data_IF_331223428140
#
_entry.id   IF_331223428140
#
_cell.length_a   1.000
_cell.length_b   1.000
_cell.length_c   1.000
_cell.angle_alpha   90.00
_cell.angle_beta   90.00
_cell.angle_gamma   90.00
#
_symmetry.space_group_name_H-M   'P 1'
#
loop_
_entity.id
_entity.type
_entity.pdbx_description
1 polymer ?
#
# COMPACT_ATOMS: atom_id res chain seq x y z
N UNK A 1 8.81 13.38 -4.29
CA UNK A 1 7.59 13.05 -3.44
C UNK A 1 8.33 11.46 -2.51
N UNK A 2 8.34 10.59 -3.01
CA UNK A 2 8.10 9.30 -2.46
C UNK A 2 9.85 9.29 -1.72
N UNK A 3 10.86 9.94 -2.25
CA UNK A 3 12.34 9.92 -1.90
C UNK A 3 12.29 11.15 0.01
N UNK A 4 11.02 11.71 0.11
CA UNK A 4 10.98 12.77 0.85
C UNK A 4 9.89 11.54 2.30
N UNK A 5 9.43 11.22 1.45
CA UNK A 5 8.07 10.49 2.31
C UNK A 5 8.80 8.99 2.72
N UNK A 6 9.79 8.44 2.32
CA UNK A 6 10.28 6.72 2.85
C UNK A 6 10.70 7.05 3.94
N UNK A 7 11.75 8.08 4.97
CA UNK A 7 12.22 8.29 5.72
C UNK A 7 11.52 8.55 6.60
N UNK A 8 10.49 9.14 6.86
CA UNK A 8 9.08 9.60 7.17
C UNK A 8 8.75 8.60 8.08
N UNK A 9 8.17 7.55 6.72
CA UNK A 9 7.22 6.30 7.11
C UNK A 9 8.23 5.51 7.68
N UNK A 10 9.70 5.39 7.22
CA UNK A 10 10.58 4.71 8.34
C UNK A 10 10.68 4.89 9.93
N UNK A 11 10.95 6.26 10.36
CA UNK A 11 10.90 6.67 11.42
C UNK A 11 9.27 6.18 12.36
N UNK A 12 7.95 6.43 11.33
CA UNK A 12 7.19 6.25 11.93
C UNK A 12 6.85 5.05 12.13
N UNK A 13 7.22 3.67 11.60
CA UNK A 13 7.18 2.78 11.50
C UNK A 13 7.70 1.84 12.48
N UNK A 14 9.08 1.95 12.67
CA UNK A 14 10.13 1.96 14.21
C UNK A 14 9.72 1.95 14.80
N UNK A 15 9.01 3.36 15.45
CA UNK A 15 8.31 3.72 16.45
C UNK A 15 7.15 2.90 16.53
N UNK A 16 6.53 2.96 15.70
CA UNK A 16 5.27 1.53 15.89
C UNK A 16 5.23 0.09 16.12
N UNK A 17 6.57 0.09 15.84
CA UNK A 17 7.08 -1.05 15.67
C UNK A 17 7.53 -1.57 17.32
N UNK A 18 8.29 -0.84 17.41
CA UNK A 18 9.26 -0.54 18.91
C UNK A 18 7.89 -0.41 20.41
N UNK A 19 7.25 0.71 19.89
CA UNK A 19 6.25 1.01 21.08
C UNK A 19 4.92 -0.15 21.03
N UNK A 20 4.51 -0.88 20.00
CA UNK A 20 3.43 -1.74 20.04
C UNK A 20 3.44 -3.10 21.56
N UNK A 21 2.39 -2.76 22.04
CA UNK A 21 2.30 -3.45 22.92
C UNK A 21 1.96 -5.24 23.06
N UNK A 22 2.05 -5.30 21.70
CA UNK A 22 1.30 -7.33 21.56
C UNK A 22 2.51 -7.25 20.33
N UNK A 23 2.78 -8.64 20.43
CA UNK A 23 3.76 -9.76 19.48
C UNK A 23 3.16 -9.55 17.89
N UNK A 24 1.92 -9.90 17.80
CA UNK A 24 1.10 -9.30 16.21
C UNK A 24 0.92 -8.31 16.27
N UNK A 25 0.73 -7.25 17.03
CA UNK A 25 1.10 -5.63 16.61
C UNK A 25 2.41 -5.22 16.12
N UNK A 26 3.18 -5.64 16.91
CA UNK A 26 4.55 -5.84 16.19
C UNK A 26 5.53 -6.24 15.22
N UNK A 27 5.06 -7.34 15.14
CA UNK A 27 5.12 -8.22 13.90
C UNK A 27 4.51 -7.30 12.54
N UNK A 28 3.27 -6.94 12.99
CA UNK A 28 2.35 -6.53 11.93
C UNK A 28 2.82 -4.78 11.37
N UNK A 29 3.37 -4.26 12.42
CA UNK A 29 3.96 -2.70 12.26
C UNK A 29 5.51 -3.20 11.93
N UNK A 30 6.17 -4.09 11.87
CA UNK A 30 7.41 -4.07 11.09
C UNK A 30 7.14 -4.47 9.49
N UNK A 31 5.87 -5.43 9.26
CA UNK A 31 5.80 -5.92 7.98
C UNK A 31 5.57 -4.64 7.29
N UNK A 32 4.29 -3.51 7.85
CA UNK A 32 3.63 -2.65 6.99
C UNK A 32 5.24 -1.63 7.00
N UNK A 33 6.00 -1.61 7.70
CA UNK A 33 7.50 -0.84 7.63
C UNK A 33 8.19 -0.71 6.50
N UNK A 34 8.61 -2.29 6.74
CA UNK A 34 9.56 -2.88 5.43
C UNK A 34 8.99 -2.92 4.74
N UNK A 35 7.87 -3.28 3.81
CA UNK A 35 6.95 -3.09 2.56
C UNK A 35 6.52 -1.66 1.71
N UNK A 36 6.37 -0.47 2.95
CA UNK A 36 6.20 0.79 2.27
C UNK A 36 7.28 1.29 2.19
N UNK A 37 9.05 0.96 3.22
CA UNK A 37 10.10 1.19 2.90
C UNK A 37 10.66 0.67 1.14
N UNK A 38 10.01 -0.44 1.15
CA UNK A 38 10.38 -0.57 -0.09
C UNK A 38 9.75 -0.47 -1.31
N UNK A 39 8.28 -0.04 -1.05
CA UNK A 39 7.89 0.60 -2.37
C UNK A 39 8.51 2.02 -2.36
N UNK A 40 8.30 3.04 -1.56
CA UNK A 40 8.69 4.06 -1.43
C UNK A 40 10.17 4.30 -1.76
N UNK A 41 11.28 3.84 -1.18
CA UNK A 41 12.30 3.26 -1.91
C UNK A 41 12.74 3.07 -3.12
N UNK A 42 12.06 2.14 -3.63
CA UNK A 42 12.23 1.75 -4.76
C UNK A 42 11.84 2.65 -6.33
N UNK A 43 10.44 2.93 -5.60
CA UNK A 43 9.75 4.11 -6.35
C UNK A 43 11.25 5.42 -6.63
N UNK A 44 11.69 5.42 -5.64
CA UNK A 44 12.33 6.85 -5.08
C UNK A 44 13.66 6.56 -6.33
N UNK A 45 14.00 5.25 -5.86
CA UNK A 45 15.75 4.63 -6.98
C UNK A 45 15.13 4.87 -8.51
N UNK A 46 14.25 4.35 -8.80
CA UNK A 46 13.41 4.08 -9.78
C UNK A 46 13.43 5.06 -10.69
N UNK A 47 12.89 6.58 -10.15
CA UNK A 47 12.74 7.63 -11.02
C UNK A 47 13.79 8.68 -10.98
N UNK A 48 14.30 8.93 -9.92
CA UNK A 48 15.63 9.84 -10.07
C UNK A 48 17.49 9.25 -10.42
N UNK A 49 17.09 7.75 -10.50
CA UNK A 49 18.76 6.98 -11.05
C UNK A 49 18.58 7.20 -12.43
N UNK A 50 19.94 7.46 -13.01
CA UNK A 50 20.31 7.51 -14.88
C UNK A 50 20.87 5.51 -14.80
N UNK A 51 19.07 4.91 -15.19
CA UNK A 51 20.02 3.54 -15.04
C UNK A 51 19.59 3.11 -16.91
N UNK A 52 20.62 2.20 -17.13
CA UNK A 52 20.84 1.63 -18.15
C UNK A 52 19.29 0.63 -18.98
N UNK A 53 18.93 0.63 -19.87
CA UNK A 53 17.84 0.31 -20.31
C UNK A 53 17.23 -1.39 -18.98
N UNK A 54 18.15 -2.70 -19.21
CA UNK A 54 17.80 -3.05 -18.59
C UNK A 54 17.49 -3.52 -17.41
N UNK A 55 18.36 -2.68 -16.50
CA UNK A 55 17.81 -2.44 -15.15
C UNK A 55 16.83 -1.13 -15.02
N UNK A 56 16.58 -0.66 -15.65
CA UNK A 56 15.41 0.45 -15.73
C UNK A 56 14.14 -0.53 -15.79
N UNK A 57 14.19 -1.27 -16.61
CA UNK A 57 13.29 -2.47 -17.00
C UNK A 57 13.08 -3.21 -15.61
N UNK A 58 13.95 -3.56 -14.44
CA UNK A 58 14.19 -4.30 -13.67
C UNK A 58 13.29 -3.35 -12.84
N UNK A 59 13.46 -2.41 -12.54
CA UNK A 59 13.40 -0.97 -11.44
C UNK A 59 11.69 -1.11 -11.61
N UNK A 60 11.49 -0.73 -13.06
CA UNK A 60 9.88 -0.55 -13.07
C UNK A 60 8.97 -1.47 -13.16
N UNK A 61 9.71 -3.07 -12.83
CA UNK A 61 8.87 -4.41 -12.39
C UNK A 61 8.69 -4.34 -10.98
N UNK A 62 9.63 -4.04 -10.07
CA UNK A 62 9.95 -4.00 -8.92
C UNK A 62 9.05 -2.60 -8.31
N UNK A 63 8.76 -1.66 -8.79
CA UNK A 63 8.04 -0.71 -8.43
C UNK A 63 6.68 -0.65 -8.52
N UNK A 64 6.15 -1.69 -9.85
CA UNK A 64 4.83 -2.11 -9.72
C UNK A 64 4.41 -3.18 -8.72
N UNK A 65 5.00 -3.64 -8.85
CA UNK A 65 5.33 -5.14 -8.24
C UNK A 65 5.17 -4.78 -6.10
N UNK A 66 5.80 -3.95 -6.22
CA UNK A 66 5.82 -3.18 -4.69
C UNK A 66 4.68 -3.13 -3.85
N UNK A 67 3.67 -2.08 -5.19
CA UNK A 67 2.18 -1.80 -4.98
C UNK A 67 1.21 -3.27 -4.08
N UNK A 68 1.61 -4.35 -4.81
CA UNK A 68 0.69 -5.26 -3.91
C UNK A 68 1.30 -5.93 -2.74
N UNK A 69 2.72 -5.89 -2.46
CA UNK A 69 3.32 -6.20 -1.19
C UNK A 69 2.86 -5.03 0.22
N UNK A 70 2.84 -3.34 -0.86
CA UNK A 70 3.02 -2.68 0.25
C UNK A 70 1.29 -2.96 0.64
N UNK A 71 -0.07 -2.94 -0.35
CA UNK A 71 -1.06 -3.65 -0.04
C UNK A 71 -1.24 -4.61 1.33
N UNK A 72 -0.32 -5.79 0.69
CA UNK A 72 -0.68 -6.42 1.72
C UNK A 72 0.03 -6.43 3.30
N UNK A 73 1.01 -5.73 3.06
CA UNK A 73 1.91 -4.93 4.15
C UNK A 73 0.73 -4.26 5.10
N UNK A 74 -0.28 -3.60 4.60
CA UNK A 74 -0.72 -2.41 5.05
C UNK A 74 -2.01 -3.01 5.85
N UNK A 75 -2.55 -4.47 5.31
CA UNK A 75 -3.60 -5.07 5.91
C UNK A 75 -3.27 -6.29 7.21
N UNK A 76 -1.76 -6.28 7.14
CA UNK A 76 -0.89 -7.20 7.99
C UNK A 76 -1.10 -6.87 9.47
N UNK A 77 -0.99 -5.74 10.00
CA UNK A 77 -1.24 -5.00 11.40
C UNK A 77 -2.97 -5.22 11.92
N UNK A 78 -3.09 -4.68 11.18
CA UNK A 78 -5.10 -4.26 11.24
C UNK A 78 -5.50 -5.77 11.47
N UNK A 79 -5.06 -6.44 10.60
CA UNK A 79 -5.84 -7.78 10.54
C UNK A 79 -5.07 -8.80 11.46
N UNK A 80 -3.45 -8.72 12.11
CA UNK A 80 -3.16 -9.28 13.11
C UNK A 80 -4.05 -8.97 14.25
N UNK A 81 -3.95 -7.32 14.52
CA UNK A 81 -4.86 -6.72 16.03
C UNK A 81 -6.08 -6.72 16.44
N UNK A 82 -6.76 -6.78 14.99
CA UNK A 82 -8.49 -6.66 15.18
C UNK A 82 -9.15 -7.44 14.40
N UNK A 83 -8.53 -8.83 14.02
CA UNK A 83 -9.41 -9.83 14.11
C UNK A 83 -8.89 -11.51 14.63
N UNK A 84 -9.61 -11.80 14.71
CA UNK A 84 -9.66 -13.13 15.83
C UNK A 84 -10.08 -14.45 14.74
N UNK A 85 -9.64 -15.62 14.95
CA UNK A 85 -9.98 -16.69 15.07
C UNK A 85 -9.81 -17.04 12.76
N UNK A 86 -10.69 -17.79 12.89
CA UNK A 86 -10.60 -17.61 11.33
C UNK A 86 -11.02 -16.24 10.05
N UNK A 87 -11.06 -15.63 10.69
CA UNK A 87 -11.48 -14.16 10.12
C UNK A 87 -10.20 -13.93 9.39
N UNK A 88 -9.37 -13.62 10.87
CA UNK A 88 -7.95 -13.46 10.57
C UNK A 88 -7.00 -14.20 9.28
N UNK A 89 -7.05 -15.31 9.49
CA UNK A 89 -6.16 -16.24 8.61
C UNK A 89 -6.79 -16.39 7.50
N UNK A 90 -8.30 -16.26 7.29
CA UNK A 90 -8.82 -16.19 5.53
C UNK A 90 -8.12 -15.12 5.16
N UNK A 91 -8.44 -13.71 6.11
CA UNK A 91 -8.03 -12.34 4.84
C UNK A 91 -6.63 -12.11 4.74
N UNK A 92 -5.57 -12.82 5.68
CA UNK A 92 -4.40 -12.62 5.89
C UNK A 92 -3.55 -13.54 4.64
N UNK A 93 -3.83 -14.89 4.23
CA UNK A 93 -4.25 -15.50 3.38
C UNK A 93 -4.72 -15.35 2.11
N UNK A 94 -5.71 -14.84 1.96
CA UNK A 94 -5.97 -14.23 0.64
C UNK A 94 -5.65 -12.62 0.26
N UNK A 95 -5.25 -12.01 1.36
CA UNK A 95 -4.82 -10.93 0.50
C UNK A 95 -2.77 -11.29 0.34
N UNK A 96 -2.02 -12.21 0.96
CA UNK A 96 -1.07 -12.30 0.52
C UNK A 96 -1.16 -13.55 -0.77
N UNK A 97 -1.76 -13.86 -0.62
CA UNK A 97 -1.94 -15.10 -2.18
C UNK A 97 -2.65 -14.30 -2.84
N UNK A 98 -3.03 -12.76 -3.19
CA UNK A 98 -3.36 -12.23 -4.36
C UNK A 98 -2.29 -11.31 -4.29
N UNK A 99 -1.06 -10.99 -3.64
CA UNK A 99 -0.29 -10.27 -3.85
C UNK A 99 0.74 -11.11 -4.13
N UNK A 100 1.10 -12.35 -4.00
CA UNK A 100 2.29 -13.29 -4.91
C UNK A 100 1.36 -13.87 -6.48
N UNK A 101 0.09 -13.82 -6.53
CA UNK A 101 -0.12 -13.70 -7.87
C UNK A 101 0.03 -12.41 -8.66
N UNK A 102 -0.28 -11.40 -8.13
CA UNK A 102 0.36 -9.75 -9.12
C UNK A 102 1.06 -9.99 -9.15
N UNK A 103 2.43 -10.20 -7.64
CA UNK A 103 4.12 -10.03 -8.37
C UNK A 103 4.46 -10.80 -9.38
N UNK A 104 3.93 -12.03 -9.21
CA UNK A 104 4.12 -13.23 -10.68
C UNK A 104 3.29 -12.54 -12.08
N UNK A 105 1.96 -12.22 -11.63
CA UNK A 105 1.87 -11.60 -13.03
C UNK A 105 2.38 -10.36 -13.73
N UNK A 106 2.85 -9.59 -13.01
CA UNK A 106 3.77 -8.22 -13.07
C UNK A 106 5.11 -8.77 -13.44
N UNK A 107 5.47 -9.44 -13.31
CA UNK A 107 7.24 -10.35 -13.40
C UNK A 107 6.61 -11.20 -15.21
N UNK A 108 5.48 -11.97 -15.17
CA UNK A 108 5.51 -12.45 -16.43
C UNK A 108 5.30 -11.78 -17.69
N UNK A 109 3.74 -10.78 -17.22
CA UNK A 109 3.37 -10.11 -18.42
C UNK A 109 3.66 -8.51 -18.16
N UNK A 110 5.04 -8.04 -18.81
CA UNK A 110 5.24 -6.91 -18.63
C UNK A 110 4.56 -5.60 -19.61
N UNK A 111 3.86 -6.34 -20.90
CA UNK A 111 2.78 -5.57 -21.95
C UNK A 111 1.72 -5.61 -21.14
N UNK A 112 1.17 -5.93 -20.02
CA UNK A 112 -0.17 -5.98 -19.77
C UNK A 112 -0.47 -4.97 -19.62
N UNK A 113 -1.98 -4.77 -19.89
CA UNK A 113 -2.62 -3.35 -20.10
C UNK A 113 -2.64 -2.26 -18.73
N UNK A 114 -2.51 -1.21 -18.71
CA UNK A 114 -2.11 -0.25 -17.70
C UNK A 114 -3.71 -0.53 -16.45
N UNK A 115 -5.58 -0.40 -17.39
CA UNK A 115 -5.90 -0.71 -16.34
C UNK A 115 -6.23 -2.25 -15.64
N UNK A 116 -5.79 -2.96 -16.63
CA UNK A 116 -5.95 -4.19 -16.01
C UNK A 116 -5.31 -4.49 -14.41
N UNK A 117 -3.93 -3.95 -14.50
CA UNK A 117 -2.64 -3.93 -13.40
C UNK A 117 -3.78 -3.00 -12.18
N UNK A 118 -4.01 -1.75 -12.79
CA UNK A 118 -4.44 -0.82 -11.69
C UNK A 118 -5.92 -1.39 -10.94
N UNK A 119 -6.81 -1.82 -11.90
CA UNK A 119 -7.78 -2.39 -11.71
C UNK A 119 -7.70 -3.61 -10.28
N UNK A 120 -6.65 -4.28 -11.13
CA UNK A 120 -6.14 -5.34 -9.67
C UNK A 120 -5.55 -5.19 -7.69
N UNK A 121 -5.07 -3.90 -8.39
CA UNK A 121 -4.70 -3.17 -6.94
C UNK A 121 -6.06 -2.46 -6.60
N UNK A 122 -6.80 -1.77 -6.89
CA UNK A 122 -7.72 -1.41 -6.46
C UNK A 122 -8.77 -2.30 -5.94
N UNK A 123 -9.28 -3.61 -6.52
CA UNK A 123 -9.28 -4.91 -5.78
C UNK A 123 -9.24 -5.31 -5.19
N UNK A 124 -7.89 -5.52 -4.95
CA UNK A 124 -7.18 -5.74 -3.31
C UNK A 124 -7.14 -5.31 -2.50
N UNK A 125 -7.45 -3.63 -2.63
CA UNK A 125 -7.30 -2.70 -1.70
C UNK A 125 -9.18 -2.47 -0.94
N UNK A 126 -9.47 -3.04 -1.78
CA UNK A 126 -11.14 -3.42 -1.03
C UNK A 126 -11.43 -4.67 -0.55
N UNK A 127 -10.88 -5.52 -0.28
CA UNK A 127 -10.95 -6.87 -0.01
C UNK A 127 -11.92 -6.68 1.15
N UNK A 128 -10.96 -5.15 2.36
CA UNK A 128 -11.60 -5.78 3.49
C UNK A 128 -13.31 -5.57 3.76
N UNK A 129 -13.74 -5.13 2.88
CA UNK A 129 -15.27 -4.96 2.97
C UNK A 129 -15.85 -5.71 3.64
N UNK A 130 -15.74 -7.10 3.64
CA UNK A 130 -16.00 -8.58 3.75
C UNK A 130 -15.94 -8.63 5.43
N UNK A 131 -14.80 -7.94 5.95
CA UNK A 131 -14.64 -7.52 7.40
C UNK A 131 -14.76 -6.42 7.88
N UNK A 132 -15.33 -5.56 7.62
CA UNK A 132 -15.63 -4.53 7.53
C UNK A 132 -16.42 -4.45 9.03
N UNK A 133 -17.79 -5.32 9.28
CA UNK A 133 -18.19 -5.33 10.34
C UNK A 133 -17.41 -5.63 11.59
N UNK A 134 -16.35 -6.51 11.60
CA UNK A 134 -15.66 -7.31 12.43
C UNK A 134 -14.44 -6.05 13.14
N UNK A 135 -14.01 -5.14 11.59
CA UNK A 135 -13.17 -3.84 11.85
C UNK A 135 -13.76 -2.97 12.96
N UNK A 136 -15.10 -2.82 12.09
CA UNK A 136 -15.61 -1.64 13.29
C UNK A 136 -15.76 -1.90 14.51
N UNK A 137 -16.79 -3.33 15.01
CA UNK A 137 -16.56 -4.13 16.45
C UNK A 137 -15.22 -3.88 17.00
N UNK A 138 -14.48 -4.33 16.59
CA UNK A 138 -13.25 -4.46 17.36
C UNK A 138 -12.05 -2.75 17.44
N UNK A 139 -11.67 -1.89 16.20
CA UNK A 139 -11.22 -0.73 16.23
C UNK A 139 -11.89 0.15 16.16
N UNK A 140 -13.09 0.26 15.98
CA UNK A 140 -14.00 1.57 16.20
C UNK A 140 -14.21 2.13 14.75
N UNK A 141 -14.90 3.24 14.75
CA UNK A 141 -15.12 3.94 13.68
C UNK A 141 -14.09 4.72 13.34
N UNK A 142 -12.96 5.64 14.16
CA UNK A 142 -12.20 5.93 13.80
C UNK A 142 -11.18 5.04 13.20
N UNK A 143 -10.88 3.76 13.27
CA UNK A 143 -10.14 3.28 12.29
C UNK A 143 -10.58 3.03 10.74
N UNK A 144 -11.92 2.45 10.91
CA UNK A 144 -12.93 1.74 9.94
C UNK A 144 -13.09 3.22 9.13
N UNK A 145 -13.36 4.41 9.46
CA UNK A 145 -13.58 5.42 8.84
C UNK A 145 -12.01 5.94 7.75
N UNK A 146 -10.89 6.00 8.90
CA UNK A 146 -9.36 5.74 8.27
C UNK A 146 -8.92 4.97 6.91
N UNK A 147 -9.65 3.66 7.38
CA UNK A 147 -9.51 2.37 6.20
C UNK A 147 -10.14 3.44 4.68
N UNK A 148 -11.06 3.31 5.34
CA UNK A 148 -12.39 3.94 3.75
C UNK A 148 -11.41 5.20 3.63
N UNK A 149 -11.30 6.04 4.12
CA UNK A 149 -10.69 7.32 3.48
C UNK A 149 -9.76 7.38 2.66
N UNK A 150 -8.43 5.87 3.28
CA UNK A 150 -7.21 5.81 2.77
C UNK A 150 -7.53 5.15 1.45
N UNK A 151 -8.38 3.88 1.42
CA UNK A 151 -9.15 3.15 0.61
C UNK A 151 -9.51 3.94 -1.31
N UNK A 152 -10.23 5.04 -0.31
CA UNK A 152 -10.84 6.18 -1.30
C UNK A 152 -9.50 6.86 -2.17
N UNK A 153 -8.87 7.49 -1.15
CA UNK A 153 -7.47 7.93 -1.87
C UNK A 153 -7.15 7.51 -3.14
N UNK A 154 -6.55 6.25 -2.80
CA UNK A 154 -5.69 5.04 -3.14
C UNK A 154 -6.97 5.10 -4.54
N UNK A 155 -7.89 4.82 -4.71
CA UNK A 155 -8.64 4.77 -5.53
C UNK A 155 -9.13 5.69 -6.62
N UNK A 156 -8.86 6.82 -5.89
CA UNK A 156 -8.69 8.40 -7.11
C UNK A 156 -7.72 8.37 -7.58
N UNK A 157 -6.41 7.98 -6.80
CA UNK A 157 -5.00 7.90 -7.50
C UNK A 157 -5.22 6.97 -8.38
N UNK A 158 -5.59 6.05 -8.23
CA UNK A 158 -5.63 4.70 -9.55
C UNK A 158 -6.31 5.00 -10.66
N UNK A 159 -7.60 5.73 -10.05
CA UNK A 159 -8.03 6.74 -11.30
C UNK A 159 -7.30 7.34 -12.03
N UNK A 160 -6.67 8.81 -11.45
CA UNK A 160 -6.05 9.47 -12.47
C UNK A 160 -4.58 8.91 -13.34
N UNK A 161 -4.47 7.66 -12.60
CA UNK A 161 -3.11 7.09 -12.74
C UNK A 161 -3.23 6.41 -14.26
N UNK A 162 -4.57 5.61 -14.02
CA UNK A 162 -5.63 4.83 -15.34
C UNK A 162 -5.66 5.59 -16.24
N UNK A 163 -6.73 6.76 -16.32
CA UNK A 163 -6.81 7.72 -16.77
C UNK A 163 -5.94 8.59 -17.49
N UNK A 164 -4.65 8.95 -16.92
CA UNK A 164 -3.97 9.75 -17.39
C UNK A 164 -4.37 11.36 -17.27
N UNK A 165 -5.61 10.92 -15.99
CA UNK A 165 -5.94 12.82 -16.22
C UNK A 165 -5.79 12.96 -14.39
N UNK A 166 -5.49 14.34 -14.08
CA UNK A 166 -5.76 15.51 -14.64
C UNK A 166 -4.28 15.64 -15.42
N UNK A 167 -4.44 16.66 -16.41
CA UNK A 167 -2.85 17.01 -17.60
C UNK A 167 -3.12 19.03 -16.96
N UNK A 168 -2.40 18.58 -15.32
CA UNK A 168 -2.65 19.97 -14.99
C UNK A 168 -1.18 20.93 -15.75
N UNK A 169 0.29 20.22 -15.06
CA UNK A 169 0.96 20.73 -15.62
C UNK A 169 1.68 19.71 -16.45
N UNK A 170 2.11 19.52 -16.98
CA UNK A 170 2.96 18.13 -17.92
C UNK A 170 4.25 18.22 -17.61
N UNK A 171 4.69 19.32 -17.25
CA UNK A 171 6.00 19.67 -16.87
C UNK A 171 6.80 19.74 -15.00
N UNK A 172 5.78 19.89 -14.19
CA UNK A 172 5.61 20.17 -13.00
C UNK A 172 5.09 19.32 -11.92
N UNK A 173 3.41 18.96 -12.44
CA UNK A 173 2.38 17.85 -11.85
C UNK A 173 1.74 17.83 -12.56
N UNK A 174 1.90 16.21 -13.24
CA UNK A 174 0.78 15.34 -13.93
C UNK A 174 0.00 14.60 -13.26
N UNK A 175 -0.55 13.47 -13.49
CA UNK A 175 -1.46 12.59 -13.71
C UNK A 175 -0.62 11.42 -12.38
N UNK A 176 0.94 11.65 -13.24
CA UNK A 176 1.90 10.65 -12.34
C UNK A 176 1.84 10.91 -10.50
N UNK A 177 2.26 12.10 -10.54
CA UNK A 177 2.45 12.76 -9.61
C UNK A 177 0.86 13.06 -8.47
N UNK A 178 0.46 13.32 -9.24
CA UNK A 178 -1.39 13.20 -8.63
C UNK A 178 -1.25 11.50 -7.68
N UNK A 179 -0.96 10.88 -8.63
CA UNK A 179 -1.05 9.44 -8.24
C UNK A 179 0.15 8.51 -6.95
N UNK A 180 1.28 9.76 -6.82
CA UNK A 180 2.05 9.35 -6.07
C UNK A 180 1.65 10.38 -4.64
N UNK A 181 1.48 11.69 -4.50
CA UNK A 181 0.56 11.97 -3.58
C UNK A 181 -0.47 11.37 -2.99
N UNK A 182 -1.50 10.90 -3.71
CA UNK A 182 -2.90 10.20 -3.72
C UNK A 182 -2.07 8.64 -2.51
N UNK A 183 -0.76 8.10 -3.22
CA UNK A 183 -0.53 7.30 -2.48
C UNK A 183 0.07 7.04 -1.05
N UNK A 184 0.96 8.79 -1.08
CA UNK A 184 1.41 8.97 0.61
C UNK A 184 0.30 9.34 1.48
N UNK A 185 -1.14 10.33 1.02
CA UNK A 185 -1.90 10.67 1.82
C UNK A 185 -2.89 9.36 2.23
N UNK A 186 -3.03 8.18 1.39
CA UNK A 186 -3.68 7.05 1.72
C UNK A 186 -2.68 6.22 2.92
N UNK A 187 -1.25 6.10 2.50
CA UNK A 187 -0.43 5.38 3.49
C UNK A 187 -0.37 6.30 4.29
N UNK A 188 -0.71 7.38 5.10
CA UNK A 188 -0.79 7.90 6.26
C UNK A 188 -2.20 8.15 6.91
N UNK A 189 -3.25 7.76 6.04
CA UNK A 189 -4.31 7.30 6.70
C UNK A 189 -4.19 6.24 7.55
N UNK A 190 -3.80 5.12 6.52
CA UNK A 190 -3.87 3.66 7.16
C UNK A 190 -2.64 3.51 8.51
N UNK A 191 -1.53 4.34 8.16
CA UNK A 191 -0.30 4.68 9.40
C UNK A 191 -1.27 5.21 10.55
N UNK A 192 -2.09 5.89 10.49
CA UNK A 192 -2.25 6.53 11.95
C UNK A 192 -3.99 5.15 12.09
N UNK A 193 -4.76 5.04 10.63
CA UNK A 193 -4.99 3.72 11.59
C UNK A 193 -4.67 2.38 12.52
N UNK A 194 -3.46 2.24 11.76
CA UNK A 194 -3.03 1.16 12.05
C UNK A 194 -2.17 1.39 13.66
N UNK A 195 -1.86 2.43 14.46
CA UNK A 195 -1.42 3.09 15.06
C UNK A 195 -2.65 3.01 16.31
N UNK A 196 -3.73 3.61 15.83
CA UNK A 196 -5.32 3.32 16.61
C UNK A 196 -5.58 2.19 16.84
N UNK A 197 -5.36 1.34 16.14
CA UNK A 197 -5.34 -0.01 15.90
C UNK A 197 -4.65 -1.13 16.92
N UNK A 198 -3.43 -0.68 17.14
CA UNK A 198 -2.39 -1.31 17.81
C UNK A 198 -2.21 -0.74 19.39
N UNK A 199 -2.43 0.04 19.86
CA UNK A 199 -2.69 1.17 20.87
C UNK A 199 -4.28 1.15 21.51
#
# INVERSE_FOLDING_TARGET
>A
LHLGFAPALLIAGLVLTALAPTLPGRIGCAVWTLSGVQLFGTSAAYHRGNWNEPTRAMFRRLDHSNIFVFIAGTYTPLTLTLLDGGSRWVLLGLIWGIAAFGIVFRICWVGAPRWLYTLLYVAMGWAALGWLGEFWTAGGPAVVLLMLAGGLVYSLGALAYGTRRPRLNPRLFGFHEVFHACTIAAAVCHGVAIGLAVF
#
